data_IF_863015646288
#
_entry.id   IF_863015646288
#
_cell.length_a   1.000
_cell.length_b   1.000
_cell.length_c   1.000
_cell.angle_alpha   90.00
_cell.angle_beta   90.00
_cell.angle_gamma   90.00
#
_symmetry.space_group_name_H-M   'P 1'
#
loop_
_entity.id
_entity.type
_entity.pdbx_description
1 polymer ?
#
# COMPACT_ATOMS: atom_id res chain seq x y z
N UNK A 1 -7.34 -0.71 -18.65
CA UNK A 1 -6.13 -1.23 -19.18
C UNK A 1 -5.43 -1.86 -17.47
N UNK A 2 -5.52 -2.94 -17.32
CA UNK A 2 -4.71 -3.91 -16.13
C UNK A 2 -4.34 -5.18 -16.82
N UNK A 3 -4.05 -5.12 -17.63
CA UNK A 3 -2.91 -6.67 -18.43
C UNK A 3 -2.51 -7.63 -17.51
N UNK A 4 -2.12 -7.53 -16.33
CA UNK A 4 -1.37 -8.35 -15.61
C UNK A 4 -1.72 -7.86 -14.11
N UNK A 5 -1.97 -9.13 -13.39
CA UNK A 5 -2.74 -9.56 -12.37
C UNK A 5 -1.03 -9.28 -11.09
N UNK A 6 -0.86 -9.29 -10.12
CA UNK A 6 0.31 -9.33 -9.04
C UNK A 6 -0.46 -10.93 -8.31
N UNK A 7 0.62 -11.97 -8.99
CA UNK A 7 0.46 -12.99 -8.26
C UNK A 7 0.90 -13.01 -6.54
N UNK A 8 1.95 -12.57 -6.12
CA UNK A 8 2.38 -12.39 -4.51
C UNK A 8 1.39 -11.54 -3.63
N UNK A 9 1.44 -11.39 -2.29
CA UNK A 9 0.59 -10.90 -1.35
C UNK A 9 1.47 -8.91 -1.52
N UNK A 10 -0.08 -8.35 -1.94
CA UNK A 10 0.07 -7.01 -1.91
C UNK A 10 -0.10 -6.46 -0.39
N UNK A 11 0.79 -4.86 -0.34
CA UNK A 11 0.45 -4.39 0.71
C UNK A 11 0.23 -2.96 0.00
N UNK A 12 -0.95 -1.82 0.11
CA UNK A 12 -1.30 -0.46 0.10
C UNK A 12 -1.22 0.33 1.08
N UNK A 13 -0.75 1.15 0.91
CA UNK A 13 -0.82 2.63 1.40
C UNK A 13 -1.53 3.71 0.94
N UNK A 14 -2.59 4.20 1.11
CA UNK A 14 -3.33 5.85 0.26
C UNK A 14 -2.80 6.68 1.24
N UNK A 15 -2.16 7.60 0.44
CA UNK A 15 -1.67 8.94 0.71
C UNK A 15 -2.58 9.91 0.57
N UNK A 16 -3.26 11.08 1.50
CA UNK A 16 -4.65 11.97 0.64
C UNK A 16 -4.01 12.90 -0.17
N UNK A 17 -2.93 13.15 -0.88
CA UNK A 17 -2.04 13.81 -1.90
C UNK A 17 -1.54 12.96 -2.99
N UNK A 18 -1.61 11.85 -3.01
CA UNK A 18 -1.25 11.41 -4.19
C UNK A 18 -1.72 11.22 -5.45
N UNK A 19 -1.43 10.94 -6.73
CA UNK A 19 -1.84 11.85 -7.33
C UNK A 19 -2.75 10.65 -8.29
N UNK A 20 -2.74 9.52 -9.04
CA UNK A 20 -3.69 8.53 -8.04
C UNK A 20 -4.68 7.98 -7.33
N UNK A 21 -5.11 8.92 -6.70
CA UNK A 21 -6.13 8.30 -5.01
C UNK A 21 -6.52 7.10 -5.88
N UNK A 22 -6.06 6.09 -5.59
CA UNK A 22 -6.35 4.32 -6.01
C UNK A 22 -7.05 4.19 -4.50
N UNK A 23 -8.72 3.86 -5.19
CA UNK A 23 -9.56 3.03 -4.12
C UNK A 23 -9.18 1.43 -3.73
N UNK A 24 -9.46 1.47 -2.32
CA UNK A 24 -9.16 -0.11 -2.48
C UNK A 24 -9.75 -1.27 -3.22
N UNK A 25 -10.89 -0.95 -3.73
CA UNK A 25 -11.49 -1.73 -4.80
C UNK A 25 -10.64 -2.26 -6.07
N UNK A 26 -10.01 -1.12 -6.38
CA UNK A 26 -9.09 -1.42 -7.75
C UNK A 26 -8.04 -2.29 -6.93
N UNK A 27 -7.36 -1.84 -5.98
CA UNK A 27 -5.68 -2.69 -5.32
C UNK A 27 -6.50 -4.03 -5.03
N UNK A 28 -7.64 -4.31 -4.98
CA UNK A 28 -8.54 -5.57 -4.81
C UNK A 28 -8.01 -6.32 -5.92
N UNK A 29 -8.69 -5.61 -7.10
CA UNK A 29 -8.81 -6.21 -8.33
C UNK A 29 -7.37 -6.21 -8.87
N UNK A 30 -5.90 -5.96 -8.50
CA UNK A 30 -5.00 -6.28 -9.13
C UNK A 30 -4.47 -7.48 -8.46
N UNK A 31 -4.71 -8.38 -7.33
CA UNK A 31 -4.23 -9.21 -6.75
C UNK A 31 -4.36 -9.15 -5.71
N UNK A 32 -4.32 -10.23 -4.59
CA UNK A 32 -4.10 -10.66 -3.14
C UNK A 32 -3.61 -9.14 -2.02
N UNK A 33 -4.41 -8.53 -2.17
CA UNK A 33 -4.60 -7.14 -1.25
C UNK A 33 -4.42 -8.11 0.55
N UNK A 34 -3.09 -7.85 1.29
CA UNK A 34 -3.41 -8.17 2.69
C UNK A 34 -3.41 -7.12 3.26
N UNK A 35 -2.96 -6.05 2.89
CA UNK A 35 -3.14 -4.76 4.07
C UNK A 35 -2.89 -3.63 2.95
N UNK A 36 -4.25 -2.86 3.52
CA UNK A 36 -4.57 -1.56 2.97
C UNK A 36 -4.82 -0.38 4.30
N UNK A 37 -4.12 0.58 4.16
CA UNK A 37 -4.19 2.01 5.15
C UNK A 37 -4.40 3.20 4.19
N UNK A 38 -5.31 4.29 5.18
CA UNK A 38 -5.45 5.37 4.56
C UNK A 38 -4.70 6.21 5.09
N UNK A 39 -3.73 7.18 5.23
CA UNK A 39 -2.97 8.19 5.95
C UNK A 39 -3.73 9.58 6.16
N UNK A 40 -3.97 9.92 6.76
CA UNK A 40 -4.46 11.90 6.96
C UNK A 40 -3.46 12.49 6.66
N UNK A 41 -2.29 12.10 6.36
CA UNK A 41 -1.09 13.51 6.01
C UNK A 41 -0.18 12.21 5.16
N UNK A 42 0.06 13.27 4.04
CA UNK A 42 1.37 12.82 2.79
C UNK A 42 0.94 12.90 1.29
N UNK A 43 1.56 12.48 0.18
CA UNK A 43 1.19 13.02 -0.96
C UNK A 43 2.31 11.63 -2.00
N UNK A 44 2.14 12.25 -2.90
CA UNK A 44 3.28 11.81 -4.24
C UNK A 44 4.59 10.95 -3.43
N UNK A 45 4.78 12.02 -2.15
CA UNK A 45 6.66 11.32 -2.13
C UNK A 45 6.38 11.06 -0.64
N UNK A 46 5.54 9.79 -0.07
CA UNK A 46 5.45 9.66 1.27
C UNK A 46 6.42 9.42 2.02
N UNK A 47 7.92 9.55 1.33
CA UNK A 47 8.80 8.71 2.15
C UNK A 47 9.51 10.37 2.44
N UNK A 48 9.38 11.52 1.89
CA UNK A 48 9.13 13.02 2.51
C UNK A 48 8.49 13.45 3.32
N UNK A 49 7.13 13.13 2.92
CA UNK A 49 5.90 13.94 3.48
C UNK A 49 5.49 13.28 4.85
N UNK A 50 5.40 11.94 4.79
CA UNK A 50 5.48 11.33 6.53
C UNK A 50 5.97 10.12 5.93
N UNK A 51 7.47 10.06 6.74
CA UNK A 51 8.40 9.05 6.60
C UNK A 51 7.96 8.17 7.75
N UNK A 52 7.28 8.49 9.01
CA UNK A 52 7.39 7.83 9.90
C UNK A 52 5.62 6.73 9.56
N UNK A 53 5.32 7.26 9.24
CA UNK A 53 3.43 6.44 8.66
C UNK A 53 4.03 5.80 7.60
N UNK A 54 4.84 6.13 6.84
CA UNK A 54 5.34 4.83 5.45
C UNK A 54 6.13 3.72 6.10
N UNK A 55 7.58 4.10 7.31
CA UNK A 55 7.67 3.10 7.90
C UNK A 55 6.79 2.35 8.59
N UNK A 56 5.75 2.92 9.61
CA UNK A 56 4.87 2.05 10.07
C UNK A 56 4.16 0.80 9.39
N UNK A 57 3.97 1.55 7.83
CA UNK A 57 2.97 0.91 7.23
C UNK A 57 4.25 -0.76 6.90
N UNK A 58 4.70 -0.12 6.53
CA UNK A 58 6.21 -1.20 5.27
C UNK A 58 6.06 -2.11 6.86
N UNK A 59 6.71 -1.68 8.21
CA UNK A 59 6.62 -2.88 8.99
C UNK A 59 5.53 -3.58 9.46
N UNK A 60 4.28 -2.71 9.71
CA UNK A 60 2.64 -4.06 10.02
C UNK A 60 3.18 -4.92 8.84
N UNK A 61 2.93 -3.89 7.64
CA UNK A 61 3.17 -5.24 5.89
C UNK A 61 3.25 -6.63 6.42
N UNK A 62 5.18 -6.32 6.23
CA UNK A 62 6.26 -7.42 6.00
C UNK A 62 6.21 -8.18 7.57
N UNK A 63 5.99 -7.39 8.81
CA UNK A 63 5.86 -8.18 9.78
C UNK A 63 4.25 -9.06 10.26
N UNK A 64 3.28 -8.83 9.26
CA UNK A 64 2.44 -9.52 9.59
C UNK A 64 2.27 -10.83 8.16
N UNK A 65 3.16 -10.30 7.23
CA UNK A 65 3.01 -11.06 5.92
C UNK A 65 4.34 -11.68 5.59
N UNK A 66 5.33 -11.58 6.14
CA UNK A 66 6.69 -12.51 6.16
C UNK A 66 6.36 -13.59 6.96
N UNK A 67 6.63 -14.95 5.61
CA UNK A 67 7.14 -16.34 6.65
C UNK A 67 8.26 -16.62 6.19
N UNK A 68 8.98 -17.60 7.20
CA UNK A 68 10.32 -17.87 6.69
C UNK A 68 9.92 -19.79 6.80
N UNK A 69 9.48 -19.90 6.09
CA UNK A 69 9.55 -21.54 5.72
C UNK A 69 9.97 -22.10 4.10
#
# INVERSE_FOLDING_TARGET
MVTKKVNSTMGFTLFPYEIPASPRAYMEAMGPLAFYKERSVGGHFPALDNPEGLVEDVRDFIGKNWSTN
#
